data_IF_829283395288
#
_entry.id   IF_829283395288
#
_cell.length_a   1.000
_cell.length_b   1.000
_cell.length_c   1.000
_cell.angle_alpha   90.00
_cell.angle_beta   90.00
_cell.angle_gamma   90.00
#
_symmetry.space_group_name_H-M   'P 1'
#
loop_
_entity.id
_entity.type
_entity.pdbx_description
1 polymer ?
#
# COMPACT_ATOMS: atom_id res chain seq x y z
N UNK A 1 -27.20 22.35 -11.84
CA UNK A 1 -26.54 22.50 -12.73
C UNK A 1 -27.20 22.15 -14.20
N UNK A 2 -28.18 21.27 -14.26
CA UNK A 2 -28.91 21.34 -15.51
C UNK A 2 -30.49 22.22 -15.33
N UNK A 3 -30.55 22.44 -14.49
CA UNK A 3 -31.85 23.39 -13.82
C UNK A 3 -31.14 24.77 -14.58
N UNK A 4 -30.13 25.06 -14.29
CA UNK A 4 -29.81 26.43 -14.75
C UNK A 4 -28.90 26.63 -16.02
N UNK A 5 -29.19 25.72 -16.89
CA UNK A 5 -28.71 25.55 -18.04
C UNK A 5 -27.17 25.42 -18.07
N UNK A 6 -26.56 25.15 -17.19
CA UNK A 6 -24.96 24.38 -17.43
C UNK A 6 -24.80 23.21 -17.63
N UNK A 7 -24.04 23.26 -19.04
CA UNK A 7 -24.27 21.28 -19.45
C UNK A 7 -22.27 20.72 -18.42
N UNK A 8 -22.37 19.69 -17.78
CA UNK A 8 -21.84 19.18 -17.19
C UNK A 8 -20.08 19.27 -18.16
N UNK A 9 -19.21 19.55 -17.73
CA UNK A 9 -17.92 18.96 -18.91
C UNK A 9 -17.50 18.19 -18.18
N UNK A 10 -16.13 17.36 -18.93
CA UNK A 10 -15.20 16.60 -18.58
C UNK A 10 -14.79 16.44 -17.10
N UNK A 11 -14.29 17.37 -17.21
CA UNK A 11 -13.83 17.60 -15.68
C UNK A 11 -15.19 17.46 -14.21
N UNK A 12 -16.20 18.02 -14.69
CA UNK A 12 -17.74 17.78 -13.73
C UNK A 12 -17.71 16.06 -13.53
N UNK A 13 -17.77 15.46 -14.51
CA UNK A 13 -18.03 13.70 -14.87
C UNK A 13 -17.12 12.64 -14.04
N UNK A 14 -15.84 13.51 -14.14
CA UNK A 14 -14.28 12.82 -13.73
C UNK A 14 -14.72 12.73 -11.68
N UNK A 15 -14.84 14.05 -11.48
CA UNK A 15 -15.42 14.42 -9.92
C UNK A 15 -16.24 13.97 -9.63
N UNK A 16 -17.54 13.69 -10.28
CA UNK A 16 -18.77 12.60 -9.94
C UNK A 16 -18.18 11.47 -9.69
N UNK A 17 -17.85 10.58 -10.55
CA UNK A 17 -17.24 9.25 -10.72
C UNK A 17 -16.33 9.04 -9.65
N UNK A 18 -14.93 9.91 -9.25
CA UNK A 18 -14.00 10.12 -8.19
C UNK A 18 -14.95 9.77 -6.80
N UNK A 19 -16.22 10.42 -6.69
CA UNK A 19 -17.23 10.19 -5.39
C UNK A 19 -17.99 8.83 -5.41
N UNK A 20 -18.25 8.51 -6.47
CA UNK A 20 -18.87 7.53 -6.98
C UNK A 20 -18.02 6.32 -6.37
N UNK A 21 -16.73 6.68 -6.81
CA UNK A 21 -15.32 5.26 -6.46
C UNK A 21 -15.52 5.13 -4.74
N UNK A 22 -15.46 6.40 -4.57
CA UNK A 22 -14.74 6.42 -2.74
C UNK A 22 -15.94 6.41 -1.93
N UNK A 23 -17.55 6.35 -2.24
CA UNK A 23 -18.61 5.98 -1.64
C UNK A 23 -18.75 4.55 -2.08
N UNK A 24 -18.63 4.06 -3.14
CA UNK A 24 -18.83 2.60 -3.92
C UNK A 24 -20.29 2.69 -4.20
N UNK A 25 -20.79 4.03 -4.84
CA UNK A 25 -22.25 4.46 -5.54
C UNK A 25 -21.86 4.21 -7.09
N UNK A 26 -22.51 2.58 -7.24
CA UNK A 26 -22.65 2.20 -8.83
C UNK A 26 -23.53 2.58 -9.20
N UNK A 27 -24.83 2.83 -9.05
CA UNK A 27 -25.73 2.74 -9.93
C UNK A 27 -25.42 4.31 -10.39
N UNK A 28 -25.20 5.19 -9.40
CA UNK A 28 -24.90 6.78 -9.94
C UNK A 28 -23.94 6.83 -11.47
N UNK A 29 -22.80 6.74 -10.42
CA UNK A 29 -21.61 6.12 -12.06
C UNK A 29 -22.03 5.24 -13.05
N UNK A 30 -22.61 4.16 -13.09
CA UNK A 30 -23.16 3.50 -14.36
C UNK A 30 -24.32 4.73 -14.99
N UNK A 31 -25.32 5.07 -14.48
CA UNK A 31 -25.77 6.44 -14.76
C UNK A 31 -25.07 7.42 -15.43
N UNK A 32 -24.17 8.02 -15.07
CA UNK A 32 -22.88 9.01 -15.28
C UNK A 32 -22.53 8.72 -16.84
N UNK A 33 -22.19 7.19 -17.07
CA UNK A 33 -21.33 6.08 -18.29
C UNK A 33 -22.74 6.62 -19.18
N UNK A 34 -23.35 5.85 -18.98
CA UNK A 34 -24.62 5.84 -19.94
C UNK A 34 -25.67 6.68 -20.29
N UNK A 35 -24.92 8.07 -19.80
CA UNK A 35 -25.55 9.52 -20.31
C UNK A 35 -25.29 9.74 -21.77
N UNK A 36 -25.66 10.37 -22.60
CA UNK A 36 -25.28 10.41 -24.17
C UNK A 36 -23.85 11.60 -23.88
N UNK A 37 -23.77 12.36 -22.69
CA UNK A 37 -22.58 13.00 -23.18
C UNK A 37 -22.07 12.62 -22.13
N UNK A 38 -21.67 11.15 -21.41
CA UNK A 38 -20.96 10.67 -20.23
C UNK A 38 -20.37 9.66 -21.97
N UNK A 39 -20.97 8.94 -22.86
CA UNK A 39 -20.72 7.83 -23.62
C UNK A 39 -19.86 8.87 -24.85
N UNK A 40 -20.49 9.88 -25.08
CA UNK A 40 -19.25 10.48 -26.15
C UNK A 40 -18.34 11.13 -25.52
N UNK A 41 -17.76 11.08 -23.89
CA UNK A 41 -16.33 11.09 -23.44
C UNK A 41 -16.09 10.13 -23.56
N UNK A 42 -16.44 8.75 -23.34
CA UNK A 42 -15.86 7.60 -23.25
C UNK A 42 -14.69 7.36 -24.52
N UNK A 43 -14.32 7.90 -25.36
CA UNK A 43 -13.36 7.78 -26.26
C UNK A 43 -12.17 8.44 -25.85
N UNK A 44 -12.74 9.49 -24.54
CA UNK A 44 -11.40 10.21 -23.78
C UNK A 44 -10.71 8.79 -23.02
N UNK A 45 -9.02 9.37 -22.56
CA UNK A 45 -8.85 8.07 -21.99
C UNK A 45 -8.63 8.37 -20.61
N UNK A 46 -9.09 9.67 -20.47
CA UNK A 46 -9.14 10.07 -18.89
C UNK A 46 -9.88 9.86 -18.12
N UNK A 47 -11.24 9.55 -19.24
CA UNK A 47 -12.77 9.69 -18.63
C UNK A 47 -12.94 8.16 -18.57
N UNK A 48 -12.29 6.83 -19.35
CA UNK A 48 -12.06 5.61 -19.46
C UNK A 48 -11.28 5.30 -18.09
N UNK A 49 -10.66 6.09 -18.06
CA UNK A 49 -9.42 5.58 -16.58
C UNK A 49 -10.10 5.67 -15.64
N UNK A 50 -11.07 7.35 -15.31
CA UNK A 50 -12.13 7.10 -13.81
C UNK A 50 -13.44 6.57 -13.93
N UNK A 51 -14.13 5.81 -15.12
CA UNK A 51 -15.02 5.13 -15.22
C UNK A 51 -14.56 3.29 -14.65
N UNK A 52 -13.36 3.10 -15.42
CA UNK A 52 -11.78 1.71 -14.72
C UNK A 52 -12.13 1.86 -13.04
N UNK A 53 -11.87 2.77 -12.85
CA UNK A 53 -11.22 3.27 -11.07
C UNK A 53 -12.51 2.89 -10.71
N UNK A 54 -13.74 4.12 -10.70
CA UNK A 54 -15.27 3.49 -10.16
C UNK A 54 -15.25 2.10 -10.32
N UNK A 55 -15.49 1.22 -11.08
CA UNK A 55 -15.86 0.03 -11.46
C UNK A 55 -15.12 -1.03 -10.88
N UNK A 56 -13.70 -0.90 -10.39
CA UNK A 56 -12.47 -1.21 -9.58
C UNK A 56 -12.80 -1.24 -7.71
N UNK A 57 -13.00 0.09 -7.34
CA UNK A 57 -12.63 0.06 -6.24
C UNK A 57 -14.95 -0.13 -6.01
N UNK A 58 -15.69 -0.43 -6.87
CA UNK A 58 -17.07 -0.56 -6.26
C UNK A 58 -17.59 -2.67 -6.51
N UNK A 59 -15.92 -3.14 -6.85
CA UNK A 59 -15.69 -4.26 -7.00
C UNK A 59 -16.57 -5.14 -8.15
N UNK A 60 -16.35 -4.68 -9.15
CA UNK A 60 -17.12 -4.89 -10.43
C UNK A 60 -15.59 -5.01 -11.36
N UNK A 61 -14.90 -5.73 -11.02
CA UNK A 61 -13.90 -5.88 -11.87
C UNK A 61 -13.71 -6.27 -13.50
N UNK A 62 -14.75 -7.21 -13.34
CA UNK A 62 -15.05 -7.67 -14.73
C UNK A 62 -15.65 -6.56 -16.03
N UNK A 63 -16.21 -5.56 -15.13
CA UNK A 63 -17.06 -4.63 -16.09
C UNK A 63 -15.41 -3.83 -16.63
N UNK A 64 -14.69 -3.78 -16.01
CA UNK A 64 -13.22 -2.66 -15.67
C UNK A 64 -12.46 -3.43 -17.06
N UNK A 65 -12.36 -4.85 -16.33
CA UNK A 65 -11.74 -5.25 -17.63
C UNK A 65 -12.14 -5.31 -19.18
N UNK A 66 -13.79 -5.30 -19.44
CA UNK A 66 -14.15 -5.37 -20.64
C UNK A 66 -13.75 -3.61 -21.02
N UNK A 67 -13.63 -2.95 -20.35
CA UNK A 67 -13.76 -1.55 -20.27
C UNK A 67 -12.03 -1.46 -21.06
N UNK A 68 -11.24 -1.65 -20.11
CA UNK A 68 -10.10 -1.74 -20.32
C UNK A 68 -9.41 -2.56 -21.96
N UNK A 69 -9.97 -3.87 -22.48
CA UNK A 69 -9.74 -4.76 -23.66
C UNK A 69 -10.30 -3.65 -24.59
N UNK A 70 -11.34 -3.05 -24.40
CA UNK A 70 -12.25 -2.43 -25.76
C UNK A 70 -11.54 -1.12 -25.94
N UNK A 71 -10.72 -0.93 -24.83
CA UNK A 71 -10.71 1.14 -25.35
C UNK A 71 -8.79 0.77 -26.24
N UNK A 72 -9.63 1.43 -27.43
CA UNK A 72 -8.37 1.31 -28.44
C UNK A 72 -6.78 2.21 -27.79
N UNK A 73 -6.97 4.02 -27.39
CA UNK A 73 -5.83 4.35 -27.48
C UNK A 73 -5.09 4.53 -25.67
N UNK A 74 -4.54 3.91 -25.24
CA UNK A 74 -4.76 3.22 -23.89
C UNK A 74 -3.41 3.91 -24.08
N UNK A 75 -2.89 4.92 -22.57
CA UNK A 75 -2.16 5.51 -22.11
C UNK A 75 -1.75 4.89 -20.50
N UNK A 76 -0.29 5.43 -20.46
CA UNK A 76 0.25 4.59 -19.39
C UNK A 76 -0.53 4.94 -18.07
N UNK A 77 -1.19 5.78 -17.56
CA UNK A 77 -2.12 5.96 -16.65
C UNK A 77 -3.26 4.93 -16.50
N UNK A 78 -3.30 4.38 -17.37
CA UNK A 78 -4.94 3.46 -17.83
C UNK A 78 -4.05 2.03 -17.76
N UNK A 79 -3.03 1.90 -17.67
CA UNK A 79 -2.30 0.58 -17.57
C UNK A 79 -1.56 0.63 -16.07
N UNK A 80 -1.24 2.04 -15.42
CA UNK A 80 -1.36 1.89 -14.08
C UNK A 80 -2.24 1.57 -13.56
N UNK A 81 -3.25 2.23 -13.73
CA UNK A 81 -4.96 1.78 -13.25
C UNK A 81 -5.30 0.40 -12.87
N UNK A 82 -4.91 -0.45 -14.00
CA UNK A 82 -5.44 -1.71 -14.03
C UNK A 82 -4.33 -2.83 -13.37
N UNK A 83 -3.20 -2.28 -13.58
CA UNK A 83 -2.14 -3.02 -13.01
C UNK A 83 -2.52 -2.45 -11.42
N UNK A 84 -2.82 -1.52 -11.10
CA UNK A 84 -3.69 -1.37 -9.55
C UNK A 84 -4.46 -2.09 -8.65
N UNK A 85 -5.34 -1.79 -9.68
CA UNK A 85 -6.49 -3.08 -9.38
C UNK A 85 -6.56 -4.69 -9.84
N UNK A 86 -5.76 -5.00 -10.34
CA UNK A 86 -5.64 -6.45 -10.22
C UNK A 86 -4.41 -6.56 -8.91
N UNK A 87 -3.60 -5.71 -8.43
CA UNK A 87 -2.48 -6.01 -7.09
C UNK A 87 -3.63 -5.47 -6.13
N UNK A 88 -4.39 -4.75 -5.83
CA UNK A 88 -5.68 -4.72 -4.62
C UNK A 88 -6.53 -5.93 -4.83
N UNK A 89 -6.93 -6.76 -5.30
CA UNK A 89 -7.09 -8.19 -5.30
C UNK A 89 -6.80 -9.34 -5.27
N UNK A 90 -5.37 -9.17 -5.48
CA UNK A 90 -4.53 -10.05 -5.32
C UNK A 90 -4.38 -11.30 -6.42
N UNK A 91 -4.55 -10.70 -7.78
CA UNK A 91 -4.60 -11.22 -8.84
C UNK A 91 -3.06 -11.66 -9.37
N UNK A 92 -2.27 -12.24 -9.16
CA UNK A 92 -0.70 -11.98 -8.91
C UNK A 92 -0.79 -12.70 -10.64
N UNK A 93 -1.43 -13.46 -11.55
CA UNK A 93 -1.23 -13.88 -12.66
C UNK A 93 -1.26 -12.57 -13.51
N UNK A 94 -2.13 -12.12 -13.36
CA UNK A 94 -3.16 -11.15 -14.14
C UNK A 94 -2.13 -9.81 -14.20
N UNK A 95 -1.79 -9.78 -13.32
CA UNK A 95 -0.54 -8.46 -12.90
C UNK A 95 0.76 -8.73 -13.37
N UNK A 96 1.00 -9.80 -13.87
CA UNK A 96 2.15 -10.08 -14.69
C UNK A 96 2.11 -10.08 -16.38
N UNK A 97 0.93 -10.54 -16.56
CA UNK A 97 0.13 -11.41 -18.04
C UNK A 97 -0.04 -9.34 -18.40
N UNK A 98 -0.27 -8.60 -17.90
CA UNK A 98 -0.52 -7.28 -17.65
C UNK A 98 0.70 -6.56 -17.54
N UNK A 99 1.46 -6.94 -17.36
CA UNK A 99 2.81 -6.16 -17.07
C UNK A 99 3.82 -6.54 -18.33
N UNK A 100 3.73 -7.74 -19.23
CA UNK A 100 3.94 -8.09 -20.09
C UNK A 100 3.52 -7.87 -21.03
N UNK A 101 2.26 -7.63 -21.57
CA UNK A 101 1.39 -7.10 -22.21
C UNK A 101 1.78 -5.31 -22.40
N UNK A 102 1.88 -4.98 -21.65
CA UNK A 102 1.96 -3.26 -21.33
C UNK A 102 3.59 -3.41 -22.67
N UNK A 103 4.41 -3.59 -21.91
CA UNK A 103 5.82 -3.74 -22.73
C UNK A 103 5.72 -4.12 -23.72
N UNK A 104 4.98 -5.02 -24.61
CA UNK A 104 4.59 -5.67 -26.03
C UNK A 104 3.96 -4.60 -26.13
N UNK A 105 3.06 -3.32 -25.89
CA UNK A 105 2.87 -2.56 -26.85
C UNK A 105 3.34 -1.48 -26.47
N UNK A 106 4.97 -1.69 -25.90
CA UNK A 106 5.91 -0.49 -26.14
C UNK A 106 5.77 0.54 -25.03
N UNK A 107 4.99 0.50 -24.14
CA UNK A 107 4.74 0.78 -22.76
C UNK A 107 6.11 0.78 -21.67
N UNK A 108 6.76 1.44 -20.96
CA UNK A 108 7.53 1.07 -20.02
C UNK A 108 7.05 0.96 -18.74
N UNK A 109 6.89 0.42 -17.66
CA UNK A 109 6.70 0.31 -16.85
C UNK A 109 7.46 1.81 -15.50
N UNK A 110 6.43 2.13 -15.14
CA UNK A 110 7.09 3.15 -13.96
C UNK A 110 6.95 2.87 -12.95
N UNK A 111 7.13 3.80 -12.33
CA UNK A 111 7.20 3.17 -10.49
C UNK A 111 6.20 3.10 -9.69
N UNK A 112 5.02 3.60 -10.66
CA UNK A 112 3.80 3.29 -9.46
C UNK A 112 3.33 0.98 -10.58
N UNK A 113 3.65 1.07 -11.99
CA UNK A 113 3.80 -0.24 -12.04
C UNK A 113 4.66 -0.80 -11.10
N UNK A 114 6.03 -0.86 -10.81
CA UNK A 114 6.29 -1.75 -10.13
C UNK A 114 5.81 -1.68 -8.47
N UNK A 115 5.31 -0.58 -8.26
CA UNK A 115 5.21 -0.79 -6.69
C UNK A 115 3.83 -1.55 -6.61
N UNK A 116 3.09 -1.93 -7.66
CA UNK A 116 1.61 -2.83 -8.00
C UNK A 116 2.26 -3.81 -7.88
N UNK A 117 3.15 -4.33 -8.87
CA UNK A 117 4.09 -5.60 -8.81
C UNK A 117 4.34 -6.28 -7.38
N UNK A 118 5.17 -5.17 -6.77
CA UNK A 118 5.45 -5.80 -5.79
C UNK A 118 4.62 -5.92 -4.42
N UNK A 119 3.54 -5.43 -4.67
CA UNK A 119 2.38 -5.68 -3.47
C UNK A 119 1.55 -6.58 -3.90
N UNK A 120 1.62 -7.35 -4.81
CA UNK A 120 1.17 -8.92 -4.69
C UNK A 120 1.94 -9.28 -4.87
N UNK A 121 3.43 -9.47 -5.39
CA UNK A 121 4.37 -10.43 -5.07
C UNK A 121 4.34 -10.77 -3.21
N UNK A 122 4.15 -9.72 -2.98
CA UNK A 122 4.09 -9.63 -1.41
C UNK A 122 3.07 -11.23 -0.64
N UNK A 123 2.84 -11.45 -1.82
CA UNK A 123 2.18 -12.81 -1.65
C UNK A 123 2.95 -14.21 -1.57
N UNK A 124 2.87 -15.35 -0.78
CA UNK A 124 3.94 -16.12 -0.56
C UNK A 124 4.13 -17.00 -2.32
N UNK A 125 3.13 -17.54 -2.92
CA UNK A 125 3.34 -18.04 -4.15
C UNK A 125 4.34 -17.29 -5.69
N UNK A 126 4.61 -15.79 -5.13
CA UNK A 126 5.19 -14.32 -6.02
C UNK A 126 6.99 -14.83 -5.22
N UNK A 127 7.53 -15.14 -4.66
CA UNK A 127 8.82 -14.64 -4.49
C UNK A 127 10.08 -15.24 -5.09
N UNK A 128 10.15 -16.09 -6.23
CA UNK A 128 10.45 -16.14 -7.14
C UNK A 128 10.29 -15.05 -8.11
N UNK A 129 9.34 -14.26 -8.53
CA UNK A 129 9.08 -14.07 -9.81
C UNK A 129 9.47 -12.26 -9.12
N UNK A 130 9.41 -11.80 -7.87
CA UNK A 130 9.17 -10.61 -6.56
C UNK A 130 10.87 -10.31 -7.03
N UNK A 131 11.63 -11.65 -6.81
CA UNK A 131 13.18 -11.46 -6.97
C UNK A 131 13.48 -10.72 -8.12
N UNK A 132 13.28 -11.92 -9.41
CA UNK A 132 13.51 -11.07 -10.47
C UNK A 132 13.38 -9.85 -11.32
N UNK A 133 12.05 -9.33 -10.97
CA UNK A 133 11.55 -8.36 -10.84
C UNK A 133 12.67 -7.48 -9.98
N UNK A 134 13.04 -7.79 -9.15
CA UNK A 134 14.03 -6.63 -8.08
C UNK A 134 15.04 -6.77 -8.66
N UNK A 135 15.70 -7.77 -9.39
CA UNK A 135 17.14 -7.81 -9.88
C UNK A 135 16.91 -7.32 -11.39
N UNK A 136 16.01 -6.95 -12.14
CA UNK A 136 15.73 -6.43 -13.44
C UNK A 136 16.19 -4.32 -13.21
N UNK A 137 16.10 -4.39 -11.50
CA UNK A 137 15.84 -2.97 -11.14
C UNK A 137 17.01 -2.54 -10.77
N UNK A 138 18.01 -3.34 -10.39
CA UNK A 138 19.16 -2.99 -9.73
C UNK A 138 19.83 -1.77 -10.45
N UNK A 139 19.59 -2.06 -11.85
CA UNK A 139 20.74 -1.28 -12.73
C UNK A 139 19.66 0.03 -13.66
N UNK A 140 18.63 -0.18 -13.20
CA UNK A 140 17.50 1.33 -13.02
C UNK A 140 17.39 2.42 -12.20
N UNK A 141 17.09 3.58 -12.45
CA UNK A 141 16.80 4.56 -11.31
C UNK A 141 15.94 4.38 -10.24
N UNK A 142 15.05 3.60 -10.98
CA UNK A 142 14.28 2.79 -9.46
C UNK A 142 14.67 1.92 -8.54
N UNK A 143 15.84 1.98 -8.13
CA UNK A 143 16.48 1.02 -7.64
C UNK A 143 16.63 1.49 -6.04
N UNK A 144 16.78 2.80 -6.23
CA UNK A 144 16.45 3.72 -5.29
C UNK A 144 15.50 4.46 -4.95
N UNK A 145 14.54 4.36 -5.51
CA UNK A 145 13.17 5.36 -5.29
C UNK A 145 12.54 5.03 -4.09
N UNK A 146 12.32 5.73 -2.94
CA UNK A 146 11.22 5.46 -2.02
C UNK A 146 10.56 4.81 -1.93
N UNK A 147 9.29 5.38 -2.97
CA UNK A 147 7.77 4.51 -3.30
C UNK A 147 8.24 2.88 -3.55
N UNK A 148 8.87 2.69 -4.44
CA UNK A 148 9.05 1.39 -4.84
C UNK A 148 10.13 0.70 -3.91
N UNK A 149 11.41 0.91 -3.00
CA UNK A 149 12.08 0.87 -1.92
C UNK A 149 11.13 0.20 -0.68
N UNK A 150 10.09 1.02 -0.71
CA UNK A 150 9.02 0.26 0.13
C UNK A 150 8.64 -1.01 0.07
N UNK A 151 7.98 -0.48 -1.17
CA UNK A 151 7.47 -2.11 -1.72
C UNK A 151 8.23 -3.24 -1.58
N UNK A 152 9.37 -2.93 -2.33
CA UNK A 152 10.20 -4.20 -1.89
C UNK A 152 10.94 -4.81 -1.05
N UNK A 153 10.84 -3.24 0.12
CA UNK A 153 11.35 -3.86 1.36
C UNK A 153 9.72 -5.01 2.30
N UNK A 154 8.82 -4.44 1.84
CA UNK A 154 7.42 -5.05 2.54
C UNK A 154 7.35 -6.34 1.93
N UNK A 155 7.60 -6.39 0.68
CA UNK A 155 8.14 -7.33 0.26
C UNK A 155 8.56 -8.73 0.51
N UNK A 156 10.20 -8.15 0.74
CA UNK A 156 10.64 -9.21 1.28
C UNK A 156 10.65 -9.52 3.03
N UNK A 157 9.96 -8.51 3.47
CA UNK A 157 9.47 -9.10 5.10
C UNK A 157 8.06 -10.14 5.14
N UNK A 158 7.12 -9.72 4.40
CA UNK A 158 6.28 -10.50 4.01
C UNK A 158 6.82 -12.42 3.92
N UNK A 159 7.96 -12.60 3.20
CA UNK A 159 8.47 -13.56 2.92
C UNK A 159 10.11 -14.14 3.82
N UNK A 160 9.78 -13.31 4.94
CA UNK A 160 11.23 -13.50 6.27
C UNK A 160 12.04 -13.54 5.30
N UNK A 161 12.71 -12.74 4.15
CA UNK A 161 14.05 -12.49 3.62
C UNK A 161 14.22 -11.28 4.27
N UNK A 162 14.75 -11.27 5.42
CA UNK A 162 15.56 -10.73 6.20
C UNK A 162 16.95 -10.24 5.98
N UNK A 163 17.31 -11.10 5.06
CA UNK A 163 18.83 -10.41 4.96
C UNK A 163 18.59 -9.43 3.45
N UNK A 164 17.61 -9.70 2.33
CA UNK A 164 17.18 -8.95 1.02
C UNK A 164 16.42 -7.62 1.73
N UNK A 165 15.71 -7.64 3.06
CA UNK A 165 15.05 -6.34 3.52
C UNK A 165 16.26 -5.67 3.98
N UNK A 166 17.18 -6.16 4.40
CA UNK A 166 18.14 -5.73 5.18
C UNK A 166 19.16 -4.62 4.46
N UNK A 167 19.49 -5.51 3.22
CA UNK A 167 19.82 -5.02 1.49
C UNK A 167 19.31 -3.76 1.25
N UNK A 168 18.04 -4.15 0.78
CA UNK A 168 17.20 -2.94 0.34
C UNK A 168 17.01 -1.61 1.66
N UNK A 169 16.77 -1.65 2.48
CA UNK A 169 17.19 -0.85 3.56
C UNK A 169 18.06 0.07 3.48
N UNK A 170 19.36 -0.51 3.64
CA UNK A 170 21.04 0.43 3.40
C UNK A 170 20.77 0.82 2.49
N UNK A 171 20.54 0.40 0.94
CA UNK A 171 20.67 0.91 -0.15
C UNK A 171 20.33 2.22 -0.69
N UNK A 172 18.93 2.44 0.40
CA UNK A 172 17.92 3.49 0.16
C UNK A 172 18.53 4.33 0.64
N UNK A 173 18.55 5.62 0.25
CA UNK A 173 19.16 7.41 0.44
C UNK A 173 17.97 7.84 1.40
N UNK A 174 16.84 8.05 1.02
CA UNK A 174 16.12 8.29 2.17
C UNK A 174 15.16 7.18 2.85
N UNK A 175 15.04 7.65 3.36
CA UNK A 175 13.99 6.85 4.64
C UNK A 175 12.67 7.57 5.07
N UNK A 176 11.87 7.20 5.14
CA UNK A 176 10.31 7.69 6.18
C UNK A 176 9.85 6.89 6.92
N UNK A 177 9.16 7.69 7.43
CA UNK A 177 8.13 6.42 8.43
C UNK A 177 7.70 5.00 8.12
N UNK A 178 7.25 5.08 7.12
CA UNK A 178 6.66 3.51 6.43
C UNK A 178 8.31 2.18 6.29
N UNK A 179 9.68 3.21 5.68
CA UNK A 179 10.87 2.55 5.52
C UNK A 179 10.85 1.88 7.08
N UNK A 180 11.28 3.06 7.98
CA UNK A 180 11.54 2.52 9.29
C UNK A 180 10.71 1.37 10.08
N UNK A 181 9.07 1.29 10.05
CA UNK A 181 8.29 0.57 10.14
C UNK A 181 8.45 -0.64 9.82
N UNK A 182 8.43 -0.55 8.24
CA UNK A 182 8.88 -1.51 7.55
C UNK A 182 10.10 -2.52 8.12
N UNK A 183 11.00 -1.71 7.89
CA UNK A 183 12.26 -2.92 8.43
C UNK A 183 11.98 -3.43 10.13
N UNK A 184 11.56 -2.19 10.95
CA UNK A 184 11.23 -2.97 12.13
C UNK A 184 10.19 -4.46 11.74
N UNK A 185 9.19 -4.14 11.78
CA UNK A 185 8.39 -5.24 11.34
C UNK A 185 9.19 -6.53 10.52
N UNK A 186 9.93 -6.14 9.93
CA UNK A 186 10.51 -7.00 9.23
C UNK A 186 11.31 -7.94 10.19
N UNK A 187 12.32 -7.21 11.26
CA UNK A 187 12.80 -8.04 12.04
C UNK A 187 11.90 -8.55 12.94
N UNK A 188 11.13 -8.07 13.88
CA UNK A 188 9.96 -8.72 14.53
C UNK A 188 9.44 -9.90 14.00
N UNK A 189 8.92 -10.16 12.91
CA UNK A 189 8.45 -11.35 12.59
C UNK A 189 9.38 -12.42 11.98
N UNK A 190 10.94 -12.26 12.29
CA UNK A 190 11.94 -13.14 12.06
C UNK A 190 12.24 -13.10 13.48
N UNK A 191 11.63 -12.86 14.45
CA UNK A 191 12.11 -13.13 16.13
C UNK A 191 13.24 -12.30 16.22
N UNK A 192 13.91 -11.14 15.43
CA UNK A 192 15.16 -10.71 16.35
C UNK A 192 14.84 -9.27 16.64
N UNK A 193 14.74 -9.22 18.20
CA UNK A 193 13.47 -8.59 19.09
C UNK A 193 14.75 -7.51 19.10
N UNK A 194 16.33 -8.00 19.30
CA UNK A 194 16.69 -6.94 19.86
C UNK A 194 17.03 -6.03 18.62
N UNK A 195 17.57 -6.43 17.55
CA UNK A 195 17.69 -5.58 16.43
C UNK A 195 16.53 -4.56 15.96
N UNK A 196 14.98 -5.44 16.23
CA UNK A 196 14.00 -4.43 16.24
C UNK A 196 13.82 -3.00 16.78
N UNK A 197 14.23 -3.22 18.24
CA UNK A 197 14.46 -2.05 19.34
C UNK A 197 15.70 -1.05 18.71
N UNK A 198 16.99 -1.73 18.46
CA UNK A 198 17.96 -1.13 17.60
C UNK A 198 17.67 -0.10 16.77
N UNK A 199 17.05 -0.72 15.96
CA UNK A 199 16.16 0.15 14.31
C UNK A 199 15.22 1.13 15.01
N UNK A 200 14.45 1.04 15.28
CA UNK A 200 13.16 1.68 16.71
C UNK A 200 14.05 3.25 17.01
N UNK A 201 15.55 2.61 18.19
CA UNK A 201 15.86 3.72 18.52
C UNK A 201 16.62 4.54 17.51
N UNK A 202 17.40 3.96 16.14
CA UNK A 202 18.31 5.12 15.54
C UNK A 202 17.19 5.42 14.24
N UNK A 203 15.79 4.86 14.27
CA UNK A 203 14.90 6.20 13.47
C UNK A 203 14.39 6.76 14.19
N UNK A 204 14.66 7.04 16.12
CA UNK A 204 14.22 8.52 16.73
C UNK A 204 15.41 9.34 16.48
N UNK A 205 16.65 8.88 16.32
CA UNK A 205 17.99 9.44 16.81
C UNK A 205 18.08 10.09 15.62
N UNK A 206 17.47 9.23 13.94
CA UNK A 206 17.16 10.30 13.23
C UNK A 206 15.79 11.00 12.83
N UNK A 207 15.33 12.01 14.09
CA UNK A 207 13.90 12.68 14.04
C UNK A 207 13.19 12.09 13.36
N UNK A 208 12.93 10.63 13.19
CA UNK A 208 11.79 10.16 12.34
C UNK A 208 10.80 9.95 13.38
N UNK A 209 9.88 10.51 13.00
CA UNK A 209 8.57 10.35 14.77
C UNK A 209 7.50 8.95 14.15
N UNK A 210 7.72 8.07 15.28
CA UNK A 210 7.48 6.89 15.08
C UNK A 210 5.75 6.84 14.82
N UNK A 211 4.96 6.00 13.76
CA UNK A 211 3.44 6.59 13.86
C UNK A 211 2.99 5.03 14.42
N UNK A 212 1.38 5.10 14.78
CA UNK A 212 0.85 4.00 15.25
C UNK A 212 1.34 2.33 14.68
N UNK A 213 1.51 2.47 13.43
CA UNK A 213 1.95 0.88 12.63
C UNK A 213 3.72 0.90 13.45
N UNK A 214 4.10 1.88 13.41
CA UNK A 214 5.73 1.37 13.95
C UNK A 214 6.06 0.91 15.80
N UNK A 215 4.50 1.60 16.46
CA UNK A 215 4.57 1.07 18.05
C UNK A 215 3.84 -0.47 17.88
N UNK A 216 3.12 -0.56 16.96
CA UNK A 216 2.64 -1.88 16.96
C UNK A 216 3.48 -2.74 16.35
N UNK A 217 4.37 -2.54 15.70
CA UNK A 217 5.37 -3.00 14.55
C UNK A 217 6.68 -4.05 15.85
N UNK A 218 6.86 -2.75 16.81
CA UNK A 218 8.18 -2.83 17.96
C UNK A 218 7.10 -3.60 18.60
N UNK A 219 6.23 -3.67 19.49
CA UNK A 219 4.75 -3.89 20.39
C UNK A 219 5.21 -5.31 20.13
N UNK A 220 5.18 -5.87 18.72
CA UNK A 220 5.14 -7.27 18.21
C UNK A 220 6.38 -7.65 18.19
N UNK A 221 7.78 -6.84 18.33
CA UNK A 221 9.04 -7.77 18.13
C UNK A 221 9.24 -7.83 20.04
N UNK A 222 8.55 -7.98 21.22
CA UNK A 222 8.58 -8.32 22.34
C UNK A 222 8.32 -9.24 22.79
N UNK A 223 9.12 -10.52 22.77
CA UNK A 223 8.99 -11.59 22.58
C UNK A 223 9.17 -11.91 24.62
N UNK A 224 10.05 -11.78 25.28
CA UNK A 224 10.71 -12.35 26.42
C UNK A 224 9.59 -11.25 27.76
N UNK A 225 9.43 -11.69 28.50
CA UNK A 225 9.37 -10.70 29.79
C UNK A 225 10.36 -9.56 30.20
N UNK A 226 11.41 -9.80 30.24
CA UNK A 226 12.91 -8.58 30.27
C UNK A 226 12.23 -7.66 29.45
N UNK A 227 11.49 -7.49 28.47
CA UNK A 227 11.24 -6.30 27.78
C UNK A 227 10.11 -5.31 28.49
N UNK A 228 9.45 -6.19 29.51
CA UNK A 228 8.58 -4.93 29.76
C UNK A 228 8.81 -3.49 30.02
N UNK A 229 10.26 -3.06 30.83
CA UNK A 229 10.29 -2.26 30.49
C UNK A 229 10.08 -0.97 29.61
N UNK A 230 10.47 -1.52 28.04
CA UNK A 230 10.14 -1.32 26.78
C UNK A 230 8.80 -0.92 26.43
N UNK A 231 8.13 -2.51 26.86
CA UNK A 231 6.81 -1.40 26.89
C UNK A 231 6.17 -0.61 26.82
N UNK A 232 6.64 -0.41 28.38
CA UNK A 232 6.31 0.34 29.19
C UNK A 232 6.83 2.43 28.52
N UNK A 233 7.64 2.25 28.02
CA UNK A 233 8.15 2.90 27.44
C UNK A 233 7.48 3.28 26.37
N UNK A 234 7.32 2.29 24.86
CA UNK A 234 6.57 2.20 24.14
C UNK A 234 4.90 2.74 24.37
N UNK A 235 4.40 2.21 25.67
CA UNK A 235 3.02 2.91 26.11
C UNK A 235 3.28 4.40 26.48
N UNK A 236 4.34 4.70 27.23
CA UNK A 236 4.49 6.14 27.33
C UNK A 236 4.53 7.15 26.17
N UNK A 237 5.31 6.82 24.99
CA UNK A 237 5.57 7.56 24.08
C UNK A 237 4.16 7.72 23.25
N UNK A 238 3.61 6.43 23.40
CA UNK A 238 2.33 7.07 22.36
C UNK A 238 1.43 7.72 23.38
N UNK A 239 1.38 7.65 24.64
CA UNK A 239 0.43 8.93 25.15
C UNK A 239 1.46 10.17 25.36
N UNK A 240 2.16 10.33 24.99
CA UNK A 240 3.23 12.06 24.97
C UNK A 240 2.79 12.23 23.69
N UNK A 241 2.48 11.51 22.35
CA UNK A 241 2.46 11.74 20.90
C UNK A 241 0.61 11.43 20.74
N UNK A 242 0.17 11.71 21.64
CA UNK A 242 -1.80 11.47 21.33
C UNK A 242 -2.06 10.09 20.60
N UNK A 243 -0.91 8.91 20.75
CA UNK A 243 -1.45 8.06 19.58
C UNK A 243 -2.44 6.75 20.74
N UNK A 244 -2.42 6.85 21.86
CA UNK A 244 -3.32 6.06 22.33
C UNK A 244 -4.51 5.60 22.42
N UNK A 245 -5.09 6.63 22.02
CA UNK A 245 -6.68 6.82 21.18
C UNK A 245 -6.54 5.49 20.54
N UNK A 246 -6.11 5.17 19.44
CA UNK A 246 -6.24 4.01 18.14
C UNK A 246 -6.55 3.01 18.95
N UNK A 247 -7.65 1.66 18.51
CA UNK A 247 -8.39 0.56 19.15
C UNK A 247 -7.23 -0.20 18.64
N UNK A 248 -6.44 0.04 17.60
CA UNK A 248 -5.66 -1.23 17.33
C UNK A 248 -3.97 -1.37 18.25
N UNK A 249 -3.65 0.13 18.22
CA UNK A 249 -2.16 -0.08 19.70
C UNK A 249 -3.09 -0.36 20.84
N UNK A 250 -4.23 -0.21 21.17
CA UNK A 250 -4.55 0.03 22.32
C UNK A 250 -4.73 -1.42 23.09
N UNK A 251 -5.05 -2.39 21.53
CA UNK A 251 -5.57 -4.26 21.57
C UNK A 251 -4.09 -4.80 21.81
N UNK A 252 -2.99 -4.27 21.03
CA UNK A 252 -1.72 -4.56 20.80
C UNK A 252 -1.15 -4.65 22.25
N UNK A 253 -1.25 -3.69 23.25
CA UNK A 253 -0.78 -2.80 24.00
C UNK A 253 -1.52 -3.75 25.57
N UNK A 254 -2.56 -3.96 25.55
CA UNK A 254 -3.38 -4.71 26.40
C UNK A 254 -2.99 -6.36 26.36
N UNK A 255 -2.92 -6.93 24.82
CA UNK A 255 -2.04 -7.94 24.67
C UNK A 255 -0.76 -8.42 25.16
N UNK A 256 0.37 -7.48 25.06
CA UNK A 256 1.30 -7.78 25.67
C UNK A 256 1.48 -7.08 27.08
N UNK A 257 0.49 -6.03 27.68
CA UNK A 257 0.94 -6.76 29.17
C UNK A 257 0.22 -8.09 29.94
N UNK A 258 -1.38 -8.59 29.00
CA UNK A 258 -1.79 -9.73 29.72
C UNK A 258 -0.75 -10.59 29.57
N UNK A 259 -0.20 -10.84 28.48
CA UNK A 259 0.94 -11.87 27.89
C UNK A 259 2.23 -12.02 28.82
N UNK A 260 2.30 -11.09 29.71
CA UNK A 260 3.49 -10.51 30.88
C UNK A 260 2.46 -10.99 32.12
N UNK A 261 1.58 -11.04 32.59
CA UNK A 261 0.56 -11.27 33.38
C UNK A 261 0.47 -9.57 34.24
N UNK A 262 0.49 -8.81 33.86
CA UNK A 262 0.73 -7.17 34.03
C UNK A 262 -0.52 -6.56 34.03
N UNK A 263 -1.92 -7.28 34.80
CA UNK A 263 -3.34 -7.04 34.72
C UNK A 263 -3.45 -5.38 34.87
N UNK A 264 -2.68 -4.64 35.92
CA UNK A 264 -2.90 -3.69 36.28
C UNK A 264 -2.80 -2.31 34.85
N UNK A 265 -1.37 -2.73 34.54
CA UNK A 265 -1.49 -1.61 33.25
C UNK A 265 -2.19 -2.34 31.93
N UNK A 266 -2.42 -3.23 32.07
CA UNK A 266 -3.24 -3.68 30.77
C UNK A 266 -4.92 -2.74 31.05
N UNK A 267 -5.21 -2.97 32.12
CA UNK A 267 -6.59 -2.22 32.87
C UNK A 267 -6.23 -0.04 32.64
N UNK A 268 -5.19 -0.05 32.61
CA UNK A 268 -5.05 1.18 32.38
C UNK A 268 -4.63 1.56 30.98
N UNK A 269 -5.13 1.16 29.79
CA UNK A 269 -4.91 1.11 28.34
C UNK A 269 -6.72 1.38 28.29
N UNK A 270 -7.42 0.55 28.86
CA UNK A 270 -8.89 0.40 28.62
C UNK A 270 -9.61 1.64 29.20
#
# INVERSE_FOLDING_TARGET
MQVEGIFPNKVTFISILDVCSQRKYLGEGKNIQLCKMGFELMSDVSMCTAVINMYGKCGYLDDAIFLFENFEEKDIVLWNSMLALYSQRDEFKHVFRLLEQMMCEGFMPTKISYVSVFNVCANKEALCRGKWVHASLVNRSFGTDLEVGNAILNFYSKHHSLLNAKCMFERMTERNVITWSGMIAAYAQCGQSKEAVQVFIKMQQERVIPNEITLISILRAFDDKSMLDDIRKTHYFAMLEGLNKGVTLGTALINMYSKYGNIKEARSVF
#
